data_IF_509145549628
#
_entry.id   IF_509145549628
#
_cell.length_a   1.000
_cell.length_b   1.000
_cell.length_c   1.000
_cell.angle_alpha   90.00
_cell.angle_beta   90.00
_cell.angle_gamma   90.00
#
_symmetry.space_group_name_H-M   'P 1'
#
loop_
_entity.id
_entity.type
_entity.pdbx_description
1 polymer ?
#
# COMPACT_ATOMS: atom_id res chain seq x y z
N UNK A 1 10.43 10.98 -5.04
CA UNK A 1 9.38 10.59 -4.03
C UNK A 1 9.71 11.79 -2.68
N UNK A 2 8.56 12.17 -2.31
CA UNK A 2 8.13 13.37 -1.14
C UNK A 2 8.00 12.71 0.10
N UNK A 3 8.29 12.82 1.43
CA UNK A 3 7.78 11.97 2.02
C UNK A 3 7.61 12.97 3.15
N UNK A 4 6.11 13.67 3.70
CA UNK A 4 5.98 14.26 4.63
C UNK A 4 5.16 13.91 6.15
N UNK A 5 5.59 13.65 7.04
CA UNK A 5 4.79 13.74 8.54
C UNK A 5 4.09 15.09 8.69
N UNK A 6 2.69 15.26 9.10
CA UNK A 6 1.99 16.13 9.61
C UNK A 6 1.55 16.03 10.63
N UNK A 7 1.81 16.90 11.69
CA UNK A 7 1.29 17.06 12.87
C UNK A 7 -0.16 17.37 12.74
N UNK A 8 -1.43 17.03 13.19
CA UNK A 8 -2.59 17.53 12.81
C UNK A 8 -3.34 18.32 14.67
N UNK A 9 -2.18 18.51 15.58
CA UNK A 9 -2.69 18.35 16.85
C UNK A 9 -3.65 17.32 17.36
N UNK A 10 -4.39 17.89 17.96
CA UNK A 10 -5.57 16.61 19.01
C UNK A 10 -5.81 15.28 17.44
N UNK A 11 -5.79 15.65 16.25
CA UNK A 11 -6.47 15.02 15.19
C UNK A 11 -5.53 13.80 15.36
N UNK A 12 -4.06 14.00 15.66
CA UNK A 12 -3.48 12.89 15.39
C UNK A 12 -2.00 13.45 14.25
N UNK A 13 -1.61 12.01 13.43
CA UNK A 13 -0.40 12.39 12.18
C UNK A 13 -1.02 11.82 11.07
N UNK A 14 -1.09 12.53 10.05
CA UNK A 14 -0.79 12.55 8.69
C UNK A 14 0.11 12.64 7.83
N UNK A 15 0.38 11.41 7.27
CA UNK A 15 1.56 11.21 6.42
C UNK A 15 1.15 10.78 4.58
N UNK A 16 2.16 11.75 4.15
CA UNK A 16 1.62 11.65 2.54
C UNK A 16 3.11 11.09 2.36
N UNK A 17 2.95 10.17 1.08
CA UNK A 17 4.07 10.20 0.16
C UNK A 17 3.84 10.20 -1.15
N UNK A 18 4.18 10.81 -2.51
CA UNK A 18 3.83 11.07 -3.47
C UNK A 18 5.40 11.21 -4.47
N UNK A 19 5.34 10.01 -5.31
CA UNK A 19 5.82 9.23 -6.23
C UNK A 19 6.43 9.57 -7.71
N UNK A 20 6.60 10.32 -8.31
CA UNK A 20 6.66 10.75 -9.64
C UNK A 20 7.72 9.66 -10.39
N UNK A 21 7.97 9.02 -11.13
CA UNK A 21 8.46 8.26 -12.22
C UNK A 21 8.76 8.27 -13.86
N UNK A 22 9.13 8.67 -14.33
CA UNK A 22 9.72 8.38 -15.69
C UNK A 22 10.92 8.52 -16.23
N UNK A 23 10.85 6.82 -17.76
CA UNK A 23 11.97 6.41 -17.75
C UNK A 23 11.67 7.30 -19.65
N UNK A 24 12.75 7.26 -19.81
CA UNK A 24 13.35 8.49 -21.45
C UNK A 24 13.97 7.19 -22.77
N UNK A 25 13.25 6.83 -23.58
CA UNK A 25 13.11 6.10 -24.81
C UNK A 25 13.02 4.55 -24.28
N UNK A 26 13.15 3.79 -25.50
CA UNK A 26 13.09 2.22 -25.61
C UNK A 26 14.08 1.65 -25.05
N UNK A 27 13.68 0.72 -23.80
CA UNK A 27 14.24 0.12 -22.90
C UNK A 27 13.89 -1.24 -22.99
N UNK A 28 15.15 -1.81 -22.50
CA UNK A 28 14.41 -3.68 -21.79
C UNK A 28 13.44 -3.79 -20.72
N UNK A 29 12.61 -4.85 -20.25
CA UNK A 29 11.57 -4.66 -19.50
C UNK A 29 12.40 -4.43 -17.85
N UNK A 30 13.42 -4.81 -17.92
CA UNK A 30 14.42 -4.56 -16.87
C UNK A 30 14.68 -3.31 -16.52
N UNK A 31 14.56 -2.42 -17.08
CA UNK A 31 15.05 -1.05 -17.32
C UNK A 31 13.95 0.08 -16.94
N UNK A 32 12.71 -0.27 -17.00
CA UNK A 32 11.43 0.03 -16.72
C UNK A 32 10.76 0.20 -15.64
N UNK A 33 10.22 1.43 -15.28
CA UNK A 33 9.65 1.18 -13.88
C UNK A 33 8.71 0.45 -13.54
N UNK A 34 9.21 -0.19 -12.29
CA UNK A 34 8.35 -1.48 -11.42
C UNK A 34 7.41 -0.85 -10.46
N UNK A 35 5.97 -0.35 -10.39
CA UNK A 35 5.24 0.12 -9.35
C UNK A 35 5.71 -1.12 -8.84
N UNK A 36 5.54 -0.55 -6.98
CA UNK A 36 6.47 -1.73 -6.03
C UNK A 36 5.02 -2.63 -5.46
N UNK A 37 5.00 -3.62 -5.27
CA UNK A 37 3.91 -4.46 -5.20
C UNK A 37 4.80 -5.10 -4.02
N UNK A 38 4.37 -5.19 -2.88
CA UNK A 38 5.01 -5.65 -1.44
C UNK A 38 5.13 -7.45 -1.47
N UNK A 39 6.36 -7.97 -2.03
CA UNK A 39 5.94 -9.40 -2.27
C UNK A 39 6.59 -10.30 -0.96
N UNK A 40 7.45 -9.60 0.04
CA UNK A 40 7.96 -10.52 1.30
C UNK A 40 7.15 -10.21 2.50
N UNK A 41 7.84 -11.47 3.27
CA UNK A 41 6.59 -11.56 4.80
C UNK A 41 7.01 -9.99 5.60
N UNK A 42 7.70 -9.33 4.90
CA UNK A 42 7.79 -7.90 5.90
C UNK A 42 6.70 -6.65 5.15
N UNK A 43 6.10 -6.29 5.78
CA UNK A 43 5.86 -4.80 4.61
C UNK A 43 6.64 -3.97 4.47
N UNK A 44 7.01 -3.41 3.37
CA UNK A 44 8.24 -2.12 3.02
C UNK A 44 7.67 -1.45 2.70
N UNK A 45 7.67 -0.32 3.40
CA UNK A 45 7.34 1.24 3.33
C UNK A 45 7.56 1.95 1.98
N UNK A 46 6.12 2.39 1.45
CA UNK A 46 5.66 2.41 -0.23
C UNK A 46 5.64 1.66 -1.22
N UNK A 47 5.39 0.52 -0.43
CA UNK A 47 4.86 -0.65 -1.14
C UNK A 47 2.97 -1.07 -1.60
N UNK A 48 3.01 -0.89 -2.13
CA UNK A 48 1.75 -1.73 -2.45
C UNK A 48 1.16 -3.45 -1.81
N UNK A 49 0.38 -3.22 -1.15
CA UNK A 49 0.22 -4.62 -0.51
C UNK A 49 -0.79 -5.88 -1.05
N UNK A 50 -1.40 -5.33 -2.16
CA UNK A 50 -2.14 -6.45 -3.08
C UNK A 50 -1.58 -6.09 -4.38
N UNK A 51 -0.77 -5.46 -4.83
CA UNK A 51 -0.05 -5.75 -5.88
C UNK A 51 1.11 -6.83 -5.80
N UNK A 52 0.96 -7.53 -6.91
CA UNK A 52 1.91 -8.79 -7.41
C UNK A 52 3.21 -7.94 -7.66
N UNK A 53 4.44 -8.64 -7.96
CA UNK A 53 5.93 -8.52 -8.25
C UNK A 53 5.44 -8.44 -10.19
N UNK A 54 5.94 -7.70 -10.50
CA UNK A 54 6.05 -7.36 -11.84
C UNK A 54 4.59 -7.31 -12.71
N UNK A 55 3.41 -6.89 -11.93
CA UNK A 55 1.91 -6.20 -12.13
C UNK A 55 2.11 -5.46 -12.81
N UNK A 56 2.16 -4.58 -12.59
CA UNK A 56 2.46 -3.00 -13.39
C UNK A 56 3.98 -2.78 -13.77
N UNK A 57 3.89 -2.95 -15.06
CA UNK A 57 5.71 -1.98 -15.59
C UNK A 57 5.10 -0.37 -16.42
N UNK A 58 5.50 0.14 -16.13
CA UNK A 58 5.34 1.09 -16.47
C UNK A 58 6.31 1.86 -17.11
N UNK A 59 6.51 2.81 -18.05
CA UNK A 59 7.70 3.92 -18.47
C UNK A 59 7.16 5.69 -17.62
N UNK A 60 5.94 5.87 -17.71
CA UNK A 60 5.31 6.87 -16.80
C UNK A 60 4.80 6.35 -15.42
N UNK A 61 4.92 6.91 -13.88
CA UNK A 61 3.94 6.62 -13.24
C UNK A 61 4.27 7.85 -12.51
N UNK A 62 2.66 7.91 -11.67
CA UNK A 62 2.52 8.88 -10.33
C UNK A 62 2.24 7.49 -9.11
N UNK A 63 2.56 7.20 -8.08
CA UNK A 63 2.07 7.14 -6.91
C UNK A 63 1.61 7.90 -5.39
N UNK A 64 0.81 7.74 -5.11
CA UNK A 64 -0.05 8.46 -3.96
C UNK A 64 0.33 7.45 -2.70
N UNK A 65 0.65 8.08 -1.74
CA UNK A 65 0.46 6.80 -0.40
C UNK A 65 -0.23 8.02 0.67
N UNK A 66 -0.94 7.54 1.23
CA UNK A 66 -1.59 8.33 2.35
C UNK A 66 -2.12 7.62 3.59
N UNK A 67 -1.87 8.02 4.65
CA UNK A 67 -2.00 7.26 5.73
C UNK A 67 -2.08 8.17 7.25
N UNK A 68 -3.64 8.11 7.74
CA UNK A 68 -4.08 8.84 8.64
C UNK A 68 -3.95 7.97 9.84
N UNK A 69 -3.29 8.58 11.43
CA UNK A 69 -3.50 7.75 12.72
C UNK A 69 -4.19 8.68 13.27
N UNK A 70 -5.49 8.19 14.03
CA UNK A 70 -5.88 8.71 14.81
C UNK A 70 -5.70 9.04 16.15
N UNK A 71 -4.27 8.45 16.44
CA UNK A 71 -3.81 8.44 18.03
C UNK A 71 -4.48 8.02 18.83
N UNK A 72 -5.86 7.12 18.77
CA UNK A 72 -6.11 6.66 19.94
C UNK A 72 -7.92 7.52 19.95
N UNK A 73 -8.14 8.62 19.29
CA UNK A 73 -8.99 9.20 19.43
C UNK A 73 -10.49 8.82 19.32
N UNK A 74 -10.62 7.87 18.80
CA UNK A 74 -11.97 7.00 18.57
C UNK A 74 -12.24 6.01 19.26
N UNK A 75 -11.04 5.53 19.84
CA UNK A 75 -11.25 4.15 20.88
C UNK A 75 -11.02 4.92 22.09
N UNK A 76 -10.61 6.43 22.43
CA UNK A 76 -10.61 6.52 23.43
C UNK A 76 -12.33 6.25 24.35
N UNK A 77 -12.91 7.10 23.26
CA UNK A 77 -14.62 7.15 23.85
C UNK A 77 -15.15 5.94 24.37
N UNK A 78 -15.25 5.04 23.87
CA UNK A 78 -15.12 3.45 24.72
C UNK A 78 -14.40 2.95 25.54
N UNK A 79 -15.15 3.09 27.13
CA UNK A 79 -14.38 3.10 28.28
C UNK A 79 -13.60 1.73 28.54
N UNK A 80 -13.86 0.52 27.72
CA UNK A 80 -12.96 -0.68 27.75
C UNK A 80 -11.66 -0.39 26.74
N UNK A 81 -12.09 0.04 25.62
CA UNK A 81 -10.82 0.18 24.77
C UNK A 81 -9.59 1.25 24.90
N UNK A 82 -10.41 2.50 25.86
CA UNK A 82 -9.53 3.59 26.30
C UNK A 82 -8.16 3.06 27.13
N UNK A 83 -8.53 1.72 28.06
CA UNK A 83 -7.34 1.18 28.87
C UNK A 83 -6.01 0.66 27.86
N UNK A 84 -6.89 0.42 26.80
CA UNK A 84 -5.77 -0.57 26.01
C UNK A 84 -4.81 0.23 25.08
N UNK A 85 -5.17 1.27 24.82
CA UNK A 85 -4.32 2.56 24.48
C UNK A 85 -4.11 2.35 22.83
N UNK A 86 -5.23 1.65 22.34
CA UNK A 86 -5.24 1.18 20.80
C UNK A 86 -5.59 2.40 19.60
N UNK A 87 -4.70 2.34 18.90
CA UNK A 87 -4.81 3.92 17.66
C UNK A 87 -5.26 3.42 16.32
N UNK A 88 -6.01 3.77 16.09
CA UNK A 88 -7.07 3.80 14.87
C UNK A 88 -5.88 4.27 13.53
N UNK A 89 -6.34 3.75 12.82
CA UNK A 89 -5.13 4.12 11.40
C UNK A 89 -5.80 3.55 10.02
N UNK A 90 -5.74 4.68 9.50
CA UNK A 90 -6.81 4.59 7.77
C UNK A 90 -5.76 4.95 7.18
N UNK A 91 -5.65 4.12 5.45
CA UNK A 91 -4.15 4.25 4.66
C UNK A 91 -5.04 4.13 3.40
N UNK A 92 -4.90 5.12 2.78
CA UNK A 92 -5.26 4.97 1.09
C UNK A 92 -3.96 5.12 -0.34
N UNK A 93 -3.68 4.06 -1.04
CA UNK A 93 -2.55 3.73 -2.00
C UNK A 93 -3.95 4.06 -2.91
N UNK A 94 -2.51 4.61 -4.18
CA UNK A 94 -3.12 4.65 -5.17
C UNK A 94 -2.46 5.25 -6.40
N UNK A 95 -2.04 4.17 -7.75
CA UNK A 95 -1.12 4.37 -8.69
C UNK A 95 -1.70 4.53 -10.19
N UNK A 96 -1.22 5.20 -10.63
CA UNK A 96 -2.00 5.64 -12.23
C UNK A 96 -0.23 5.27 -12.94
N UNK A 97 0.09 5.24 -14.20
CA UNK A 97 1.24 5.05 -14.77
C UNK A 97 0.64 4.84 -16.23
N UNK A 98 1.63 4.40 -17.34
CA UNK A 98 1.43 4.01 -18.55
C UNK A 98 2.40 3.64 -19.09
N UNK A 99 2.87 2.86 -20.17
CA UNK A 99 3.90 2.37 -21.30
C UNK A 99 3.74 2.62 -22.54
N UNK A 100 4.49 3.29 -23.09
CA UNK A 100 4.38 3.54 -24.36
C UNK A 100 4.34 2.17 -25.39
N UNK A 101 3.45 2.17 -26.61
CA UNK A 101 3.59 1.84 -27.54
C UNK A 101 5.40 0.86 -28.11
N UNK A 102 6.04 2.11 -28.53
CA UNK A 102 7.54 1.30 -28.43
C UNK A 102 8.38 0.36 -27.84
N UNK A 103 7.51 0.92 -26.19
CA UNK A 103 8.27 0.00 -25.12
C UNK A 103 7.95 -0.90 -25.06
N UNK A 104 6.44 -1.16 -25.26
CA UNK A 104 5.48 -2.41 -25.53
C UNK A 104 5.92 -3.16 -26.53
N UNK A 105 5.92 -2.79 -27.79
CA UNK A 105 6.65 -3.42 -28.82
C UNK A 105 8.16 -4.30 -28.68
N UNK A 106 9.12 -3.50 -28.17
CA UNK A 106 10.55 -3.99 -27.55
C UNK A 106 10.36 -5.43 -26.38
N UNK A 107 9.00 -4.83 -25.56
CA UNK A 107 9.09 -5.86 -24.67
C UNK A 107 7.60 -7.05 -24.38
N UNK A 108 7.57 -7.19 -26.24
CA UNK A 108 6.71 -8.47 -26.33
C UNK A 108 7.20 -9.81 -25.92
N UNK A 109 7.60 -10.00 -24.56
CA UNK A 109 8.02 -11.19 -24.09
C UNK A 109 6.73 -12.13 -23.35
N UNK A 110 7.30 -13.24 -23.60
CA UNK A 110 6.05 -13.66 -22.79
C UNK A 110 5.85 -13.91 -21.55
N UNK A 111 6.80 -12.85 -20.80
CA UNK A 111 5.86 -12.50 -19.63
C UNK A 111 4.87 -11.31 -19.51
N UNK A 112 3.92 -11.56 -18.70
CA UNK A 112 2.70 -11.18 -18.31
C UNK A 112 2.94 -9.74 -17.35
N UNK A 113 2.84 -8.82 -18.24
CA UNK A 113 2.50 -7.63 -17.39
C UNK A 113 1.32 -6.49 -17.79
N UNK A 114 1.20 -5.46 -17.32
CA UNK A 114 0.23 -4.68 -17.61
C UNK A 114 0.69 -3.33 -17.24
N UNK A 115 0.05 -2.19 -17.50
CA UNK A 115 0.22 -1.02 -16.90
C UNK A 115 -1.28 -0.23 -16.75
N UNK A 116 -1.37 0.36 -15.37
CA UNK A 116 -2.73 0.62 -14.88
C UNK A 116 -3.07 1.57 -16.24
N UNK A 117 -3.26 1.05 -17.31
CA UNK A 117 -4.12 2.13 -18.57
C UNK A 117 -5.46 2.53 -17.85
N UNK A 118 -5.35 3.86 -18.46
CA UNK A 118 -6.89 4.52 -17.87
C UNK A 118 -7.82 4.17 -16.43
N UNK A 119 -7.04 2.80 -15.82
CA UNK A 119 -7.55 2.61 -14.62
C UNK A 119 -7.27 2.82 -13.75
N UNK A 120 -7.40 3.91 -12.83
CA UNK A 120 -6.42 4.18 -11.57
C UNK A 120 -6.41 2.52 -10.69
N UNK A 121 -5.44 2.26 -10.03
CA UNK A 121 -4.92 1.39 -9.15
C UNK A 121 -5.06 2.13 -7.72
N UNK A 122 -6.12 1.53 -7.09
CA UNK A 122 -6.09 1.61 -5.89
C UNK A 122 -6.13 0.64 -4.62
N UNK A 123 -5.94 0.95 -3.01
CA UNK A 123 -6.25 0.72 -2.19
C UNK A 123 -6.63 0.65 -1.21
N UNK A 124 -7.55 0.51 -0.15
CA UNK A 124 -7.68 1.42 0.93
C UNK A 124 -7.12 0.21 2.26
N UNK A 125 -6.93 0.71 3.05
CA UNK A 125 -6.50 0.32 4.49
C UNK A 125 -7.06 0.57 5.59
N UNK A 126 -7.36 0.09 6.97
CA UNK A 126 -8.13 -0.16 7.91
C UNK A 126 -7.05 -0.78 8.97
N UNK A 127 -6.44 0.10 9.81
CA UNK A 127 -5.35 -0.60 10.98
C UNK A 127 -5.37 -0.33 12.58
N UNK A 128 -4.97 -1.27 13.11
CA UNK A 128 -5.25 -1.01 14.61
C UNK A 128 -3.69 -1.35 15.02
N UNK A 129 -3.61 -0.32 15.78
CA UNK A 129 -1.80 -0.23 16.11
C UNK A 129 -2.16 0.05 17.57
N UNK A 130 -0.87 -0.31 18.17
CA UNK A 130 -0.24 -0.14 19.63
C UNK A 130 -1.18 -1.30 20.47
N UNK A 131 -1.00 -2.43 19.74
CA UNK A 131 -1.79 -3.89 20.33
C UNK A 131 -0.19 -3.75 21.22
N UNK A 132 -0.52 -3.91 22.48
CA UNK A 132 0.72 -4.72 23.35
C UNK A 132 1.85 -3.94 23.34
N UNK A 133 1.18 -2.39 23.06
CA UNK A 133 2.39 -1.51 23.03
C UNK A 133 3.53 -2.19 21.50
N UNK A 134 3.66 -2.91 20.72
CA UNK A 134 4.46 -3.23 19.76
C UNK A 134 3.75 -4.12 18.32
N UNK A 135 2.10 -4.14 18.40
CA UNK A 135 2.10 -4.73 17.45
C UNK A 135 0.76 -3.77 16.47
N UNK A 136 0.82 -3.76 15.36
CA UNK A 136 -0.03 -3.33 14.18
C UNK A 136 -0.77 -4.64 13.43
N UNK A 137 -1.86 -3.87 13.55
CA UNK A 137 -2.67 -4.95 12.49
C UNK A 137 -3.51 -4.23 11.26
N UNK A 138 -2.63 -4.30 10.05
CA UNK A 138 -3.90 -3.64 8.87
C UNK A 138 -4.44 -4.64 8.19
N UNK A 139 -5.94 -3.94 7.48
CA UNK A 139 -6.28 -4.69 6.93
C UNK A 139 -6.86 -4.28 5.30
N UNK A 140 -6.01 -4.51 4.54
CA UNK A 140 -6.05 -3.56 3.17
C UNK A 140 -6.85 -4.37 1.40
N UNK A 141 -7.07 -3.72 1.17
CA UNK A 141 -8.31 -3.68 0.05
C UNK A 141 -8.37 -3.10 -0.80
N UNK A 142 -8.37 -4.49 -2.08
CA UNK A 142 -8.35 -3.67 -3.25
C UNK A 142 -9.40 -3.89 -3.94
N UNK A 143 -9.60 -2.15 -4.79
CA UNK A 143 -10.82 -1.06 -4.70
C UNK A 143 -11.48 -2.01 -6.14
N UNK A 144 -10.71 -2.77 -7.15
CA UNK A 144 -11.66 -3.26 -8.26
C UNK A 144 -12.12 -5.02 -7.71
N UNK A 145 -11.13 -5.63 -7.18
CA UNK A 145 -11.19 -7.18 -6.97
C UNK A 145 -11.35 -6.69 -5.22
N UNK A 146 -12.44 -8.06 -4.95
CA UNK A 146 -12.57 -7.70 -3.40
C UNK A 146 -11.90 -8.74 -2.87
N UNK A 147 -10.28 -8.58 -2.57
CA UNK A 147 -9.29 -8.88 -2.08
C UNK A 147 -8.81 -8.40 -0.75
N UNK A 148 -8.89 -9.01 -0.03
CA UNK A 148 -8.30 -8.47 1.24
C UNK A 148 -7.04 -9.11 1.89
N UNK A 149 -6.15 -8.38 2.00
CA UNK A 149 -4.86 -9.14 2.82
C UNK A 149 -4.81 -8.70 4.26
N UNK A 150 -4.36 -9.05 5.19
CA UNK A 150 -4.36 -8.80 6.76
C UNK A 150 -2.09 -8.54 7.00
N UNK A 151 -2.06 -7.56 7.31
CA UNK A 151 -0.37 -7.26 7.57
C UNK A 151 -0.36 -7.25 8.94
N UNK A 152 0.17 -7.56 9.63
CA UNK A 152 0.67 -7.63 10.86
C UNK A 152 2.30 -7.08 11.07
N UNK A 153 2.51 -5.99 12.07
CA UNK A 153 3.33 -5.19 11.86
C UNK A 153 3.73 -4.53 13.08
N UNK A 154 5.13 -4.86 13.61
CA UNK A 154 5.86 -4.27 14.68
C UNK A 154 6.17 -3.35 14.66
N UNK A 155 5.47 -2.66 16.17
CA UNK A 155 5.57 -0.51 16.26
C UNK A 155 6.94 -0.80 16.66
N UNK A 156 7.73 0.24 16.49
CA UNK A 156 8.55 0.70 17.39
C UNK A 156 8.44 1.54 18.00
N UNK A 157 8.36 2.12 19.53
CA UNK A 157 8.55 2.83 20.44
C UNK A 157 8.74 4.39 19.97
N UNK A 158 9.45 4.80 18.50
CA UNK A 158 9.67 5.96 18.34
C UNK A 158 9.47 5.52 17.12
N UNK A 159 8.72 6.42 16.19
CA UNK A 159 8.08 6.83 15.04
C UNK A 159 9.21 7.00 14.18
N UNK A 160 10.34 6.92 14.01
CA UNK A 160 11.09 6.16 13.06
C UNK A 160 10.83 4.43 12.34
N UNK A 161 9.85 4.55 11.17
CA UNK A 161 9.65 3.54 10.32
C UNK A 161 10.46 2.57 10.39
N UNK A 162 11.51 1.93 11.18
CA UNK A 162 12.40 1.12 10.55
C UNK A 162 12.08 -0.61 11.06
N UNK A 163 11.76 -1.29 9.91
CA UNK A 163 11.35 -2.47 9.28
C UNK A 163 10.03 -3.24 10.01
N UNK A 164 9.39 -3.33 9.69
CA UNK A 164 8.04 -3.95 9.78
C UNK A 164 8.31 -5.51 9.49
N UNK A 165 7.99 -6.11 10.58
CA UNK A 165 7.60 -7.67 10.31
C UNK A 165 6.02 -8.13 9.78
N UNK A 166 5.97 -8.44 8.46
CA UNK A 166 4.39 -8.94 8.45
C UNK A 166 4.76 -10.57 8.80
N UNK A 167 3.86 -10.82 9.64
CA UNK A 167 4.06 -12.63 10.25
C UNK A 167 3.07 -13.18 9.61
N UNK A 168 2.05 -12.85 8.78
CA UNK A 168 0.93 -13.35 8.14
C UNK A 168 0.52 -13.08 6.83
N UNK A 169 1.17 -13.32 5.51
CA UNK A 169 0.34 -12.81 4.18
C UNK A 169 -0.53 -13.63 4.24
N UNK A 170 -1.97 -13.49 3.88
CA UNK A 170 -2.93 -14.87 3.73
C UNK A 170 -4.00 -13.74 2.74
N UNK A 171 -3.66 -14.09 1.60
CA UNK A 171 -4.13 -13.68 0.20
C UNK A 171 -5.49 -14.18 0.10
N UNK A 172 -6.96 -13.37 0.39
CA UNK A 172 -7.73 -14.64 0.04
C UNK A 172 -8.28 -14.18 -0.90
N UNK A 173 -8.33 -14.42 -1.75
CA UNK A 173 -9.31 -14.36 -3.28
C UNK A 173 -11.05 -14.89 -2.47
N UNK A 174 -12.00 -13.70 -2.51
CA UNK A 174 -13.34 -14.38 -2.43
C UNK A 174 -13.67 -14.00 -4.03
N UNK A 175 -13.89 -15.50 -4.67
CA UNK A 175 -14.28 -15.72 -5.90
C UNK A 175 -15.94 -15.29 -5.76
N UNK A 176 -16.15 -14.40 -6.82
CA UNK A 176 -17.47 -14.35 -7.25
C UNK A 176 -18.80 -15.31 -7.38
N UNK A 177 -19.23 -15.11 -6.21
CA UNK A 177 -20.38 -15.70 -6.48
C UNK A 177 -21.36 -15.69 -7.63
N UNK A 178 -21.41 -16.62 -8.84
CA UNK A 178 -22.12 -16.37 -9.73
C UNK A 178 -23.18 -17.28 -9.26
N UNK A 179 -24.20 -16.57 -8.89
CA UNK A 179 -25.53 -16.66 -8.97
C UNK A 179 -26.29 -17.35 -10.29
N UNK A 180 -26.36 -18.51 -10.56
CA UNK A 180 -27.40 -18.78 -11.70
C UNK A 180 -28.79 -18.27 -11.22
#
# INVERSE_FOLDING_TARGET
SYFQPWQLGGFGRFYSNVEFGKTFGDVPLGLLSVIPGNQSYFSIYNTFSQLDFYEFVTDTYVSVHLQHNFNGRLFSRIPFLRKLNLREIISFRTAWGEISDENKLLNASGLYYEAPDNNMYYEYGIGIGNIFKIFRVDFNFRGKLFSCEIDLYLEKKNYDYTYLITLVKQKKYINKFTIL
#
